data_IF_632754427922
#
_entry.id   IF_632754427922
#
_cell.length_a   1.000
_cell.length_b   1.000
_cell.length_c   1.000
_cell.angle_alpha   90.00
_cell.angle_beta   90.00
_cell.angle_gamma   90.00
#
_symmetry.space_group_name_H-M   'P 1'
#
loop_
_entity.id
_entity.type
_entity.pdbx_description
1 polymer ?
#
# COMPACT_ATOMS: atom_id res chain seq x y z
N UNK A 1 10.31 -5.78 7.72
CA UNK A 1 8.29 -5.92 7.54
C UNK A 1 8.45 -6.79 6.47
N UNK A 2 8.38 -6.78 5.12
CA UNK A 2 8.33 -7.57 4.08
C UNK A 2 8.39 -9.13 4.67
N UNK A 3 9.12 -9.23 4.88
CA UNK A 3 9.71 -10.99 5.39
C UNK A 3 8.64 -11.13 6.91
N UNK A 4 8.73 -10.50 7.87
CA UNK A 4 7.89 -10.85 9.13
C UNK A 4 6.44 -11.17 8.79
N UNK A 5 5.98 -10.28 8.08
CA UNK A 5 4.09 -10.25 7.91
C UNK A 5 4.29 -11.26 6.57
N UNK A 6 5.23 -11.49 5.83
CA UNK A 6 5.19 -13.01 5.01
C UNK A 6 5.24 -14.05 6.04
N UNK A 7 5.69 -13.99 6.84
CA UNK A 7 5.49 -15.24 7.67
C UNK A 7 4.59 -15.46 9.18
N UNK A 8 3.97 -14.15 9.25
CA UNK A 8 3.17 -14.73 10.00
C UNK A 8 1.69 -14.71 9.46
N UNK A 9 1.62 -14.13 8.23
CA UNK A 9 0.70 -14.33 7.48
C UNK A 9 0.32 -16.22 6.63
N UNK A 10 1.84 -16.10 6.43
CA UNK A 10 2.17 -17.93 6.19
C UNK A 10 1.59 -18.91 7.32
N UNK A 11 2.15 -18.64 8.58
CA UNK A 11 1.50 -19.44 9.57
C UNK A 11 0.25 -19.56 9.90
N UNK A 12 -0.54 -18.35 9.86
CA UNK A 12 -2.00 -18.00 10.04
C UNK A 12 -2.51 -19.01 8.97
N UNK A 13 -2.37 -19.04 7.80
CA UNK A 13 -2.51 -19.52 6.70
C UNK A 13 -2.73 -21.25 6.80
N UNK A 14 -1.56 -21.63 7.83
CA UNK A 14 -1.79 -22.90 7.90
C UNK A 14 -2.52 -23.26 9.12
N UNK A 15 -2.99 -22.59 9.49
CA UNK A 15 -4.35 -22.54 10.62
C UNK A 15 -5.37 -23.54 9.60
N UNK A 16 -6.57 -24.36 10.67
CA UNK A 16 -8.11 -24.94 9.86
C UNK A 16 -8.99 -23.85 9.28
N UNK A 17 -8.51 -22.70 9.66
CA UNK A 17 -9.09 -21.36 9.10
C UNK A 17 -8.71 -20.96 7.67
N UNK A 18 -7.57 -21.55 7.35
CA UNK A 18 -6.98 -21.20 5.98
C UNK A 18 -6.59 -19.76 5.70
N UNK A 19 -6.58 -19.27 4.67
CA UNK A 19 -6.23 -17.88 3.89
C UNK A 19 -7.60 -16.88 4.28
N UNK A 20 -8.62 -17.29 4.53
CA UNK A 20 -9.97 -16.69 3.83
C UNK A 20 -9.78 -15.11 4.67
N UNK A 21 -9.27 -15.05 6.43
CA UNK A 21 -9.33 -13.83 6.89
C UNK A 21 -8.10 -12.58 6.29
N UNK A 22 -7.55 -13.30 5.10
CA UNK A 22 -6.69 -12.24 3.81
C UNK A 22 -7.79 -11.16 3.47
N UNK A 23 -9.03 -12.05 3.18
CA UNK A 23 -10.20 -10.93 2.24
C UNK A 23 -11.15 -10.52 3.06
N UNK A 24 -11.68 -11.16 4.45
CA UNK A 24 -12.83 -10.69 5.35
C UNK A 24 -11.75 -11.51 6.19
N UNK A 25 -11.71 -10.65 7.75
CA UNK A 25 -11.85 -10.10 8.90
C UNK A 25 -12.74 -10.72 9.69
N UNK A 26 -12.50 -11.35 10.65
CA UNK A 26 -14.13 -11.74 11.69
C UNK A 26 -13.88 -10.19 12.33
N UNK A 27 -14.68 -9.34 12.52
CA UNK A 27 -15.35 -8.59 13.70
C UNK A 27 -15.08 -9.09 15.40
N UNK A 28 -14.67 -10.00 15.43
CA UNK A 28 -14.04 -10.73 16.77
C UNK A 28 -12.38 -10.64 16.71
N UNK A 29 -11.84 -10.32 15.84
CA UNK A 29 -10.62 -10.44 15.61
C UNK A 29 -9.63 -9.48 16.54
N UNK A 30 -9.14 -9.76 17.67
CA UNK A 30 -8.12 -9.10 18.83
C UNK A 30 -7.01 -8.78 17.90
N UNK A 31 -6.37 -6.99 17.69
CA UNK A 31 -5.45 -7.05 17.46
C UNK A 31 -4.26 -7.27 17.81
N UNK A 32 -3.89 -8.33 18.21
CA UNK A 32 -3.01 -9.01 19.12
C UNK A 32 -1.91 -9.89 18.13
N UNK A 33 -0.78 -10.14 18.75
CA UNK A 33 0.25 -10.96 17.97
C UNK A 33 1.19 -10.66 17.03
N UNK A 34 2.07 -11.30 16.38
CA UNK A 34 2.90 -10.96 15.41
C UNK A 34 2.66 -10.28 14.29
N UNK A 35 1.09 -10.66 13.75
CA UNK A 35 0.92 -9.34 13.09
C UNK A 35 0.38 -8.41 13.07
N UNK A 36 -0.31 -7.82 14.33
CA UNK A 36 -0.48 -7.10 14.84
C UNK A 36 0.56 -5.79 15.09
N UNK A 37 1.76 -6.64 15.38
CA UNK A 37 3.21 -5.97 16.11
C UNK A 37 4.10 -5.27 14.54
N UNK A 38 3.41 -6.21 13.20
CA UNK A 38 4.40 -5.38 11.82
C UNK A 38 3.16 -4.58 11.45
N UNK A 39 1.92 -4.58 11.82
CA UNK A 39 0.97 -3.37 11.56
C UNK A 39 1.66 -2.14 11.99
N UNK A 40 1.24 -2.43 13.75
CA UNK A 40 2.37 -0.91 13.82
C UNK A 40 3.74 -0.84 13.68
N UNK A 41 3.79 -1.41 13.44
CA UNK A 41 5.68 -1.24 12.80
C UNK A 41 5.24 -0.42 11.79
N UNK A 42 4.29 -0.90 10.46
CA UNK A 42 4.41 -0.24 9.14
C UNK A 42 3.42 0.92 9.52
N UNK A 43 2.72 1.47 10.33
CA UNK A 43 2.76 2.50 10.95
C UNK A 43 3.48 3.95 11.41
N UNK A 44 4.33 2.92 11.97
CA UNK A 44 5.11 3.73 12.39
C UNK A 44 6.18 4.30 11.52
N UNK A 45 6.41 3.55 10.30
CA UNK A 45 7.35 3.63 9.21
C UNK A 45 6.75 4.99 8.25
N UNK A 46 5.38 5.12 8.66
CA UNK A 46 4.53 6.08 7.60
C UNK A 46 5.12 7.09 8.22
N UNK A 47 5.28 7.77 9.71
CA UNK A 47 5.46 8.73 10.27
C UNK A 47 6.98 9.20 9.81
N UNK A 48 8.00 8.13 9.78
CA UNK A 48 9.39 8.29 9.13
C UNK A 48 9.39 8.77 7.94
N UNK A 49 8.35 8.31 7.18
CA UNK A 49 8.26 8.26 5.22
C UNK A 49 7.71 9.99 5.18
N UNK A 50 7.20 10.33 5.91
CA UNK A 50 6.82 12.15 6.20
C UNK A 50 8.02 13.08 6.07
N UNK A 51 9.51 12.45 6.53
CA UNK A 51 10.61 13.40 6.61
C UNK A 51 11.30 13.23 4.93
N UNK A 52 10.84 12.59 4.24
CA UNK A 52 11.36 12.50 3.15
C UNK A 52 11.15 13.79 2.26
N UNK A 53 9.93 14.21 2.36
CA UNK A 53 9.79 15.38 2.11
C UNK A 53 10.01 16.84 2.42
N UNK A 54 10.33 17.18 3.70
CA UNK A 54 10.87 18.37 4.50
C UNK A 54 12.50 18.10 3.84
N UNK A 55 13.41 16.96 4.10
CA UNK A 55 14.96 16.58 3.40
C UNK A 55 15.17 16.77 1.99
N UNK A 56 13.92 16.50 1.95
CA UNK A 56 14.32 17.19 0.21
C UNK A 56 14.54 18.85 -0.16
N UNK A 57 12.97 18.99 0.54
CA UNK A 57 13.25 20.92 0.56
C UNK A 57 14.35 21.57 1.42
N UNK A 58 14.68 21.17 2.00
CA UNK A 58 15.95 21.70 2.81
C UNK A 58 17.17 21.75 1.87
N UNK A 59 17.22 20.60 0.72
CA UNK A 59 18.85 20.49 -0.26
C UNK A 59 18.44 21.07 -1.22
N UNK A 60 17.26 22.55 -1.22
CA UNK A 60 16.61 22.59 -1.98
C UNK A 60 15.95 22.43 -3.41
N UNK A 61 15.60 20.97 -3.23
CA UNK A 61 14.96 20.24 -4.27
C UNK A 61 13.38 20.10 -3.84
N UNK A 62 12.28 20.57 -4.69
CA UNK A 62 11.34 20.64 -4.62
C UNK A 62 11.09 18.88 -5.59
N UNK A 63 10.42 18.45 -5.26
CA UNK A 63 10.30 16.87 -5.85
C UNK A 63 9.27 17.18 -7.35
N UNK A 64 9.32 16.30 -8.00
CA UNK A 64 8.44 16.15 -9.30
C UNK A 64 7.41 15.88 -8.41
N UNK A 65 6.30 16.25 -9.05
CA UNK A 65 4.74 15.95 -8.24
C UNK A 65 4.35 16.04 -6.48
N UNK A 66 5.12 17.46 -6.66
CA UNK A 66 4.97 17.87 -4.87
C UNK A 66 3.69 17.57 -4.36
N UNK A 67 2.90 18.06 -5.11
CA UNK A 67 1.11 18.58 -4.15
C UNK A 67 0.83 16.79 -4.25
N UNK A 68 0.71 15.98 -5.28
CA UNK A 68 0.85 14.53 -5.34
C UNK A 68 1.26 13.67 -4.16
N UNK A 69 2.49 13.96 -3.99
CA UNK A 69 3.74 13.42 -2.94
C UNK A 69 3.26 13.92 -1.37
N UNK A 70 2.72 15.10 -0.93
CA UNK A 70 1.79 15.65 0.18
C UNK A 70 0.79 14.35 0.51
N UNK A 71 -0.32 14.85 -0.87
CA UNK A 71 -1.29 14.17 -0.74
C UNK A 71 -1.19 12.67 -0.23
N UNK A 72 -0.10 11.96 -0.84
CA UNK A 72 -0.04 10.92 -0.84
C UNK A 72 0.53 10.53 0.73
N UNK A 73 1.52 10.92 0.99
CA UNK A 73 2.12 10.82 2.43
C UNK A 73 1.03 11.14 3.42
N UNK A 74 0.01 12.09 3.75
CA UNK A 74 -0.82 12.74 4.28
C UNK A 74 -1.86 11.36 4.55
N UNK A 75 -2.01 10.67 3.24
CA UNK A 75 -3.12 10.22 3.62
C UNK A 75 -3.13 8.75 3.61
N UNK A 76 -1.58 8.03 3.36
CA UNK A 76 -1.35 6.64 3.72
C UNK A 76 -0.93 6.91 5.40
N UNK A 77 -0.71 7.96 6.08
CA UNK A 77 -0.89 7.85 7.76
C UNK A 77 -2.48 7.68 7.93
N UNK A 78 -3.11 7.99 7.45
CA UNK A 78 -4.52 8.41 7.66
C UNK A 78 -5.11 6.79 7.65
N UNK A 79 -4.56 6.18 6.60
CA UNK A 79 -5.03 4.81 6.24
C UNK A 79 -4.45 3.69 7.07
N UNK A 80 -3.19 3.79 6.96
CA UNK A 80 -2.57 3.15 8.21
C UNK A 80 -2.88 2.94 9.48
N UNK A 81 -3.60 4.35 10.42
CA UNK A 81 -3.98 4.35 11.42
C UNK A 81 -5.45 3.64 11.36
N UNK A 82 -6.31 4.01 10.30
CA UNK A 82 -7.42 3.04 9.90
C UNK A 82 -7.21 1.45 10.06
N UNK A 83 -6.54 1.47 9.21
CA UNK A 83 -6.04 -0.51 9.67
C UNK A 83 -5.86 -0.60 10.63
N UNK A 84 -5.35 0.04 11.86
CA UNK A 84 -5.24 -0.27 13.04
C UNK A 84 -6.62 -0.27 14.10
N UNK A 85 -6.95 0.81 14.12
CA UNK A 85 -8.30 1.56 14.66
C UNK A 85 -9.76 0.21 14.23
N UNK A 86 -9.76 0.05 13.09
CA UNK A 86 -10.70 -0.85 12.67
C UNK A 86 -10.50 -2.26 12.52
N UNK A 87 -9.02 -2.26 12.40
CA UNK A 87 -8.93 -4.10 12.06
C UNK A 87 -9.08 -4.42 10.56
N UNK A 88 -9.35 -3.26 9.55
CA UNK A 88 -10.07 -3.63 8.20
C UNK A 88 -9.29 -4.45 7.74
N UNK A 89 -10.24 -5.79 6.74
CA UNK A 89 -9.94 -6.53 6.29
C UNK A 89 -9.21 -6.01 5.15
N UNK A 90 -8.30 -7.27 4.61
CA UNK A 90 -7.39 -6.80 3.29
C UNK A 90 -6.81 -6.11 3.64
N UNK A 91 -6.11 -5.02 4.82
CA UNK A 91 -4.74 -4.59 5.22
C UNK A 91 -3.44 -5.50 5.35
N UNK A 92 -3.26 -7.27 5.35
CA UNK A 92 -2.12 -7.61 5.42
C UNK A 92 -1.82 -7.33 3.62
N UNK A 93 -3.09 -7.64 2.62
CA UNK A 93 -2.67 -7.83 1.60
C UNK A 93 -1.88 -6.46 1.30
N UNK A 94 -2.57 -5.10 1.06
CA UNK A 94 -2.82 -4.11 1.49
C UNK A 94 -0.93 -3.77 1.90
N UNK A 95 -0.79 -3.97 2.73
CA UNK A 95 0.98 -3.85 3.35
C UNK A 95 1.92 -4.92 2.64
N UNK A 96 1.60 -6.32 2.30
CA UNK A 96 2.32 -6.90 1.89
C UNK A 96 2.65 -6.13 0.10
N UNK A 97 2.13 -5.15 -0.67
CA UNK A 97 1.98 -4.84 -1.71
C UNK A 97 2.80 -3.66 -1.24
N UNK A 98 2.36 -2.76 -1.01
CA UNK A 98 3.16 -1.52 -0.50
C UNK A 98 4.68 -1.84 0.27
N UNK A 99 4.72 -2.61 1.08
CA UNK A 99 5.92 -2.58 1.56
C UNK A 99 7.01 -3.24 0.47
N UNK A 100 6.44 -4.28 -0.72
CA UNK A 100 7.01 -4.75 -1.53
C UNK A 100 7.79 -3.65 -2.38
N UNK A 101 6.49 -3.38 -3.09
CA UNK A 101 6.98 -1.75 -4.13
C UNK A 101 7.89 -0.76 -3.02
N UNK A 102 7.75 -0.59 -2.16
CA UNK A 102 8.68 0.29 -1.43
C UNK A 102 9.67 -0.03 -1.87
N UNK A 103 10.34 -1.59 -1.18
CA UNK A 103 11.67 -2.16 -1.20
C UNK A 103 12.01 -1.76 -2.65
N UNK A 104 11.46 -1.98 -3.87
CA UNK A 104 11.94 -1.87 -5.40
C UNK A 104 12.00 -0.20 -5.27
N UNK A 105 11.33 0.40 -5.18
CA UNK A 105 11.77 1.91 -4.90
C UNK A 105 12.80 2.71 -4.02
N UNK A 106 13.10 1.69 -3.06
CA UNK A 106 13.87 2.64 -2.36
C UNK A 106 15.16 2.25 -2.87
N UNK A 107 15.37 0.71 -3.46
CA UNK A 107 16.78 0.29 -4.14
C UNK A 107 16.89 1.18 -5.48
N UNK A 108 15.96 1.33 -6.29
CA UNK A 108 15.74 2.49 -7.54
C UNK A 108 16.64 3.59 -6.85
N UNK A 109 15.66 4.32 -6.17
CA UNK A 109 16.57 5.65 -5.55
C UNK A 109 17.94 5.73 -4.90
N UNK A 110 18.41 4.80 -3.99
CA UNK A 110 19.44 4.18 -3.67
C UNK A 110 20.52 4.39 -4.96
N UNK A 111 20.37 3.39 -6.29
CA UNK A 111 21.16 3.25 -7.17
C UNK A 111 21.61 4.36 -8.00
N UNK A 112 20.46 5.03 -8.13
CA UNK A 112 20.22 6.68 -8.41
C UNK A 112 21.30 7.80 -7.66
N UNK A 113 21.20 7.42 -6.36
CA UNK A 113 22.00 8.39 -5.61
C UNK A 113 23.36 8.26 -5.61
N UNK A 114 24.08 6.97 -5.96
CA UNK A 114 25.40 6.51 -6.18
C UNK A 114 25.60 6.39 -7.44
N UNK A 115 24.79 7.07 -8.01
CA UNK A 115 25.67 7.99 -9.58
C UNK A 115 25.32 7.04 -10.44
N UNK A 116 24.52 5.82 -10.71
CA UNK A 116 24.41 4.30 -11.40
C UNK A 116 22.77 4.08 -11.44
N UNK A 117 22.24 5.14 -12.44
CA UNK A 117 21.00 5.20 -11.92
C UNK A 117 20.23 4.12 -13.37
N UNK A 118 19.56 2.99 -12.94
CA UNK A 118 19.11 2.27 -13.57
C UNK A 118 17.76 2.75 -14.61
N UNK A 119 17.92 1.53 -15.74
CA UNK A 119 17.05 1.50 -16.99
C UNK A 119 15.63 1.68 -16.23
N UNK A 120 15.40 0.39 -15.38
CA UNK A 120 13.93 0.28 -15.24
C UNK A 120 13.08 1.22 -14.01
N UNK A 121 13.48 2.46 -15.00
CA UNK A 121 12.35 3.18 -13.55
C UNK A 121 10.82 3.09 -14.09
N UNK A 122 10.41 2.78 -15.30
CA UNK A 122 9.22 2.11 -15.74
C UNK A 122 8.72 1.28 -14.89
N UNK A 123 9.52 0.20 -14.56
CA UNK A 123 9.11 -1.32 -13.85
C UNK A 123 8.52 -0.50 -12.36
N UNK A 124 9.40 0.35 -11.49
CA UNK A 124 8.77 0.84 -10.40
C UNK A 124 7.48 1.30 -10.61
N UNK A 125 6.97 2.12 -11.55
CA UNK A 125 5.79 2.83 -11.64
C UNK A 125 4.67 1.80 -12.41
N UNK A 126 5.25 0.47 -12.65
CA UNK A 126 4.63 -0.68 -13.31
C UNK A 126 3.78 -1.60 -11.88
N UNK A 127 5.16 -1.34 -11.45
CA UNK A 127 4.64 -2.07 -9.73
C UNK A 127 3.51 -1.62 -8.90
N UNK A 128 3.91 -0.34 -9.37
CA UNK A 128 2.81 0.63 -8.35
C UNK A 128 1.28 0.34 -8.94
N UNK A 129 1.26 0.60 -10.12
CA UNK A 129 -0.18 0.37 -10.63
C UNK A 129 -0.79 -1.10 -10.57
N UNK A 130 0.43 -1.94 -11.08
CA UNK A 130 -0.28 -3.35 -10.36
C UNK A 130 -1.01 -3.59 -8.98
N UNK A 131 -0.28 -3.16 -7.90
CA UNK A 131 -0.46 -2.94 -6.60
C UNK A 131 -2.13 -2.28 -6.62
N UNK A 132 -2.40 -1.18 -7.41
CA UNK A 132 -3.74 -0.70 -7.25
C UNK A 132 -4.60 -1.13 -7.90
N UNK A 133 -4.23 -1.76 -9.07
CA UNK A 133 -5.62 -2.42 -10.22
C UNK A 133 -5.44 -4.38 -9.27
N UNK A 134 -4.97 -4.20 -8.41
CA UNK A 134 -5.29 -5.72 -7.67
C UNK A 134 -6.08 -4.93 -6.30
N UNK A 135 -5.63 -4.23 -5.91
CA UNK A 135 -6.22 -3.68 -4.57
C UNK A 135 -7.80 -3.31 -4.92
N UNK A 136 -7.69 -2.47 -6.18
CA UNK A 136 -9.66 -2.43 -6.35
C UNK A 136 -10.39 -3.90 -6.87
N UNK A 137 -9.64 -4.88 -7.45
CA UNK A 137 -10.42 -5.99 -7.79
C UNK A 137 -10.17 -6.81 -6.66
N UNK A 138 -9.30 -6.77 -5.12
CA UNK A 138 -9.99 -7.67 -4.44
C UNK A 138 -10.65 -7.05 -3.47
N UNK A 139 -10.88 -5.17 -3.61
CA UNK A 139 -12.48 -4.55 -2.51
C UNK A 139 -13.29 -5.35 -3.50
N UNK A 140 -13.20 -5.68 -4.75
CA UNK A 140 -14.29 -5.47 -5.71
C UNK A 140 -14.85 -7.41 -4.74
N UNK A 141 -14.05 -8.33 -4.87
CA UNK A 141 -14.45 -9.62 -4.15
C UNK A 141 -14.75 -9.83 -2.93
N UNK A 142 -14.37 -8.41 -2.04
CA UNK A 142 -14.69 -8.65 -0.58
C UNK A 142 -15.90 -7.77 -0.45
N UNK A 143 -16.37 -7.18 -1.21
CA UNK A 143 -17.72 -6.24 -1.29
C UNK A 143 -18.64 -7.51 -2.18
N UNK A 144 -18.39 -8.18 -2.86
CA UNK A 144 -18.77 -9.67 -3.05
C UNK A 144 -19.21 -10.36 -1.96
N UNK A 145 -18.52 -10.78 -1.17
CA UNK A 145 -18.33 -11.71 -0.17
C UNK A 145 -19.50 -10.87 1.29
N UNK A 146 -19.51 -9.37 1.04
CA UNK A 146 -20.14 -8.49 2.05
C UNK A 146 -21.61 -9.01 1.76
N UNK A 147 -21.53 -8.31 0.68
CA UNK A 147 -23.37 -8.31 -0.37
C UNK A 147 -24.21 -8.91 -0.65
N UNK A 148 -23.17 -10.18 -1.21
CA UNK A 148 -23.43 -11.18 -1.49
C UNK A 148 -23.93 -12.59 -1.05
N UNK A 149 -22.61 -12.93 -0.38
CA UNK A 149 -22.74 -13.57 0.54
C UNK A 149 -23.21 -13.75 2.26
N UNK A 150 -23.48 -12.17 2.39
CA UNK A 150 -23.37 -11.46 3.95
C UNK A 150 -22.91 -12.04 5.00
N UNK A 151 -21.50 -11.88 4.93
CA UNK A 151 -20.33 -12.04 5.44
C UNK A 151 -20.02 -10.89 6.40
N UNK A 152 -20.02 -10.92 8.13
CA UNK A 152 -19.89 -10.00 8.49
C UNK A 152 -18.43 -9.60 8.49
N UNK A 153 -17.56 -8.92 7.76
CA UNK A 153 -16.22 -8.67 7.41
C UNK A 153 -16.12 -7.46 8.27
N UNK A 154 -14.63 -7.53 9.09
CA UNK A 154 -14.37 -6.23 9.88
C UNK A 154 -14.12 -4.85 9.21
N UNK A 155 -14.20 -3.50 9.64
CA UNK A 155 -13.69 -2.63 8.80
C UNK A 155 -14.51 -2.15 8.18
N UNK A 156 -15.57 -2.46 7.29
CA UNK A 156 -16.52 -2.24 6.29
C UNK A 156 -16.13 -0.49 6.29
N UNK A 157 -16.44 0.15 6.72
CA UNK A 157 -16.71 1.86 6.81
C UNK A 157 -15.20 2.52 6.56
N UNK A 158 -14.04 1.88 6.95
CA UNK A 158 -13.09 1.94 6.41
C UNK A 158 -12.22 1.32 5.19
N UNK A 159 -12.79 0.10 5.10
CA UNK A 159 -12.89 -0.47 3.52
C UNK A 159 -12.99 0.60 2.51
N UNK A 160 -14.69 0.96 2.38
CA UNK A 160 -15.14 2.05 1.48
C UNK A 160 -13.90 3.72 1.41
N UNK A 161 -13.58 4.24 2.36
CA UNK A 161 -12.31 5.02 2.42
C UNK A 161 -11.22 4.93 2.17
N UNK A 162 -10.38 3.63 2.67
CA UNK A 162 -9.83 2.85 1.52
C UNK A 162 -9.41 2.65 0.14
N UNK A 163 -10.90 2.09 -0.58
CA UNK A 163 -11.40 2.00 -2.03
C UNK A 163 -10.74 3.57 -2.13
N UNK A 164 -11.62 4.70 -1.74
CA UNK A 164 -11.66 6.10 -2.18
C UNK A 164 -10.26 6.35 -2.99
N UNK A 165 -9.39 6.43 -1.59
CA UNK A 165 -8.29 6.66 -1.78
C UNK A 165 -7.42 5.72 -2.97
N UNK A 166 -7.44 4.17 -2.71
CA UNK A 166 -6.93 3.31 -3.50
C UNK A 166 -7.24 4.02 -5.26
N UNK A 167 -8.27 4.33 -5.66
CA UNK A 167 -9.07 4.84 -7.13
C UNK A 167 -8.16 5.97 -7.06
N UNK A 168 -8.20 7.26 -6.22
CA UNK A 168 -7.24 8.54 -6.72
C UNK A 168 -5.95 8.30 -6.49
N UNK A 169 -5.20 7.02 -6.35
CA UNK A 169 -3.55 6.92 -6.30
C UNK A 169 -3.42 6.37 -7.58
N UNK A 170 -4.37 5.30 -7.87
CA UNK A 170 -4.68 4.44 -9.35
C UNK A 170 -4.60 5.70 -10.87
N UNK A 171 -5.48 6.63 -10.42
CA UNK A 171 -5.63 7.20 -11.33
C UNK A 171 -4.50 8.44 -11.76
N UNK A 172 -3.79 8.78 -10.64
CA UNK A 172 -3.13 10.11 -10.22
C UNK A 172 -1.13 8.92 -11.04
N UNK A 173 -0.83 7.58 -10.98
CA UNK A 173 -0.11 6.66 -11.19
C UNK A 173 -0.30 6.68 -12.36
N UNK A 174 -1.43 6.57 -13.23
CA UNK A 174 -1.55 6.21 -14.47
C UNK A 174 -1.15 7.72 -15.42
N UNK A 175 -1.79 8.72 -14.94
CA UNK A 175 -1.20 9.85 -15.54
C UNK A 175 0.17 10.51 -15.43
N UNK A 176 0.79 9.98 -14.19
CA UNK A 176 2.45 10.07 -14.51
C UNK A 176 2.76 8.88 -15.08
N UNK A 177 2.12 7.67 -15.74
CA UNK A 177 2.59 6.83 -16.14
C UNK A 177 2.68 7.24 -17.99
N UNK A 178 1.29 7.77 -17.87
CA UNK A 178 1.28 8.85 -19.78
C UNK A 178 2.13 9.52 -20.06
N UNK A 179 2.74 10.65 -19.05
CA UNK A 179 3.80 11.58 -19.31
C UNK A 179 4.84 11.45 -19.37
N UNK A 180 5.67 9.97 -18.60
CA UNK A 180 6.67 9.45 -18.70
C UNK A 180 6.86 8.15 -20.22
N UNK A 181 5.58 8.68 -20.47
CA UNK A 181 5.40 7.42 -22.03
C UNK A 181 6.41 7.95 -22.86
N UNK A 182 7.53 7.22 -23.65
CA UNK A 182 8.44 8.00 -24.93
C UNK A 182 7.43 8.44 -25.96
N UNK A 183 7.83 10.04 -26.18
CA UNK A 183 7.42 10.60 -27.13
C UNK A 183 7.29 9.77 -28.51
N UNK A 184 6.19 8.95 -29.25
CA UNK A 184 6.41 8.34 -30.46
C UNK A 184 7.19 9.07 -31.35
N UNK A 185 8.57 8.91 -32.23
CA UNK A 185 8.79 9.94 -33.05
C UNK A 185 8.01 9.40 -34.36
N UNK A 186 7.55 10.80 -34.52
CA UNK A 186 6.57 10.84 -36.22
C UNK A 186 7.78 10.84 -37.17
#
# INVERSE_FOLDING_TARGET
MFGGLTLEIARRSASPEGSTFLLCAAKTEAPTGGMYFWLYTYYLSKYYELFDTPLQLARGKVPPNFGFQVYHHALVLFMAWGWLEYTQSLWQIGMLFNTAVHVVMYIYFLLCTLGRPPAWKRLVTRFQIVQFVTSVLLFAWTAYLILGEGRACAGTRALLANVGFNVTLLYQFVGIAKRNAPKKRA
#
